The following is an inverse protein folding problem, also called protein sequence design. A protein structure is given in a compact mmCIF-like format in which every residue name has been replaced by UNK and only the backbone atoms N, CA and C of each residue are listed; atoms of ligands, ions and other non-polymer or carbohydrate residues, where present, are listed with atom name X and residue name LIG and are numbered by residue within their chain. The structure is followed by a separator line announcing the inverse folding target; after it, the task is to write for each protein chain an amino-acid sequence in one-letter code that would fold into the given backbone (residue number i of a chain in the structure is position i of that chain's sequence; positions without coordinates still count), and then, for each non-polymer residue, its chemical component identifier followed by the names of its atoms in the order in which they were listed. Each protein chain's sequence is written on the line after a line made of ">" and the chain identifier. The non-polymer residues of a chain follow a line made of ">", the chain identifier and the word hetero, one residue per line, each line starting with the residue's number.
data_IF_613366801188
#
_entry.id   IF_613366801188
#
_cell.length_a   1.000
_cell.length_b   1.000
_cell.length_c   1.000
_cell.angle_alpha   90.00
_cell.angle_beta   90.00
_cell.angle_gamma   90.00
#
_symmetry.space_group_name_H-M   'P 1'
#
loop_
_entity.id
_entity.type
_entity.pdbx_description
1 polymer ?
#
# COMPACT_ATOMS: atom_id res chain seq x y z
N UNK A 1 -1.09 -12.24 -2.47
CA UNK A 1 0.50 -12.11 -2.56
C UNK A 1 0.43 -10.53 -2.09
N UNK A 2 1.64 -9.44 -1.56
CA UNK A 2 1.84 -8.21 -1.29
C UNK A 2 2.46 -8.35 -2.86
N UNK A 3 2.13 -6.94 -3.50
CA UNK A 3 2.45 -6.56 -4.57
C UNK A 3 2.87 -4.91 -4.59
N UNK A 4 3.49 -4.15 -4.98
CA UNK A 4 4.06 -2.79 -5.14
C UNK A 4 3.14 -1.89 -5.99
N UNK A 5 2.80 -2.37 -7.36
CA UNK A 5 2.45 -1.76 -8.69
C UNK A 5 2.06 -2.74 -9.28
N UNK A 6 0.95 -2.56 -10.39
CA UNK A 6 0.55 -3.42 -11.69
C UNK A 6 1.06 -4.17 -12.38
N UNK A 7 2.51 -3.95 -12.37
CA UNK A 7 3.05 -4.78 -13.40
C UNK A 7 3.51 -6.11 -12.24
N UNK A 8 3.30 -5.81 -10.60
CA UNK A 8 3.85 -6.96 -10.11
C UNK A 8 2.81 -7.71 -9.91
N UNK A 9 1.50 -7.05 -10.33
CA UNK A 9 0.19 -7.80 -10.40
C UNK A 9 0.34 -8.69 -11.47
N UNK A 10 0.33 -8.34 -12.51
CA UNK A 10 0.60 -9.14 -13.80
C UNK A 10 1.20 -10.09 -13.59
N UNK A 11 2.15 -9.44 -13.17
CA UNK A 11 3.97 -10.98 -13.03
C UNK A 11 2.73 -12.09 -11.96
N UNK A 12 2.14 -11.64 -11.08
CA UNK A 12 1.90 -12.68 -9.99
C UNK A 12 0.63 -13.82 -10.45
N UNK A 13 -0.28 -12.93 -11.15
CA UNK A 13 -1.06 -13.28 -12.09
C UNK A 13 -1.15 -14.74 -13.24
N UNK A 14 0.10 -14.32 -13.67
CA UNK A 14 0.79 -14.62 -14.79
C UNK A 14 1.32 -15.93 -14.14
N UNK A 15 2.27 -15.72 -13.29
CA UNK A 15 2.83 -17.11 -12.39
C UNK A 15 1.66 -17.72 -12.10
N UNK A 16 0.57 -17.68 -11.51
CA UNK A 16 -0.30 -18.51 -11.05
C UNK A 16 -1.15 -19.21 -12.53
N UNK A 17 -1.37 -18.57 -13.11
CA UNK A 17 -1.75 -18.86 -14.33
C UNK A 17 -1.07 -20.36 -15.17
N UNK A 18 0.25 -19.83 -15.05
CA UNK A 18 1.20 -20.83 -15.46
C UNK A 18 1.55 -21.64 -14.91
N UNK A 19 0.79 -21.91 -13.02
CA UNK A 19 1.30 -22.87 -12.69
C UNK A 19 -0.12 -24.06 -12.33
N UNK A 20 -0.96 -23.13 -12.90
CA UNK A 20 -2.63 -24.12 -12.34
C UNK A 20 -3.41 -23.83 -13.63
N UNK A 21 -2.82 -24.05 -14.83
CA UNK A 21 -3.59 -24.15 -16.30
C UNK A 21 -4.71 -24.81 -16.39
N UNK A 22 -5.19 -25.83 -15.38
CA UNK A 22 -6.15 -26.54 -15.43
C UNK A 22 -7.57 -25.61 -14.77
N UNK A 23 -7.05 -24.95 -14.18
CA UNK A 23 -8.54 -24.35 -13.74
C UNK A 23 -9.22 -23.34 -14.45
N UNK A 24 -10.54 -23.26 -14.43
CA UNK A 24 -11.63 -22.83 -15.39
C UNK A 24 -11.64 -21.12 -15.13
N UNK A 25 -11.07 -20.81 -13.80
CA UNK A 25 -11.35 -19.12 -13.83
C UNK A 25 -10.17 -19.05 -12.23
N UNK A 26 -9.75 -17.83 -12.51
CA UNK A 26 -8.73 -17.67 -11.90
C UNK A 26 -9.09 -15.97 -11.47
N UNK A 27 -10.25 -16.07 -10.74
CA UNK A 27 -10.90 -14.93 -10.12
C UNK A 27 -9.96 -13.79 -9.39
N UNK A 28 -9.88 -12.67 -9.34
CA UNK A 28 -9.32 -11.77 -8.26
C UNK A 28 -9.59 -10.60 -8.09
N UNK A 29 -8.67 -9.97 -7.09
CA UNK A 29 -9.06 -8.21 -6.37
C UNK A 29 -7.42 -8.31 -6.55
N UNK A 30 -7.29 -6.55 -6.52
CA UNK A 30 -5.98 -6.21 -5.50
C UNK A 30 -6.67 -4.58 -5.13
N UNK A 31 -5.59 -4.15 -4.24
CA UNK A 31 -5.83 -2.42 -3.75
C UNK A 31 -4.08 -2.32 -4.03
N UNK A 32 -3.80 -1.11 -4.18
CA UNK A 32 -2.62 -0.84 -4.95
C UNK A 32 -2.44 0.86 -4.13
N UNK A 33 -1.77 1.37 -3.74
CA UNK A 33 -1.34 2.36 -2.56
C UNK A 33 -1.46 2.04 -1.33
N UNK A 34 -0.90 3.08 -0.79
CA UNK A 34 -0.97 3.29 1.09
C UNK A 34 -2.45 4.05 1.24
N UNK A 35 -2.05 5.52 0.96
CA UNK A 35 -2.16 6.93 0.84
C UNK A 35 -3.78 7.01 0.03
N UNK A 36 -3.50 6.74 -1.16
CA UNK A 36 -4.63 6.93 -2.24
C UNK A 36 -4.74 5.50 -3.03
N UNK A 37 -5.91 4.51 -2.05
CA UNK A 37 -5.74 3.32 -2.73
C UNK A 37 -6.97 2.86 -3.98
N UNK A 38 -5.78 2.64 -4.87
CA UNK A 38 -6.69 1.94 -6.19
C UNK A 38 -6.82 0.77 -5.87
N UNK A 39 -8.36 0.07 -6.78
CA UNK A 39 -8.85 -1.00 -6.71
C UNK A 39 -9.56 -1.54 -7.68
N UNK A 40 -8.77 -2.79 -7.92
CA UNK A 40 -9.37 -3.53 -9.05
C UNK A 40 -9.96 -5.38 -8.45
N UNK A 41 -11.19 -5.42 -9.38
CA UNK A 41 -11.43 -6.74 -9.49
C UNK A 41 -11.64 -7.49 -10.63
N UNK A 42 -11.43 -8.70 -10.76
CA UNK A 42 -12.09 -10.00 -12.38
C UNK A 42 -12.79 -10.83 -11.71
N UNK A 43 -13.98 -11.46 -12.03
CA UNK A 43 -14.42 -12.38 -12.05
C UNK A 43 -14.33 -13.05 -13.50
N UNK A 44 -13.30 -13.16 -14.41
CA UNK A 44 -12.83 -13.69 -15.06
C UNK A 44 -13.53 -15.13 -15.73
N UNK A 45 -14.66 -13.95 -16.22
CA UNK A 45 -15.44 -15.56 -17.00
C UNK A 45 -16.69 -15.93 -15.94
N UNK A 46 -16.48 -15.52 -14.91
CA UNK A 46 -17.72 -15.91 -14.07
C UNK A 46 -18.96 -14.91 -14.04
N UNK A 47 -19.99 -15.24 -13.52
CA UNK A 47 -21.07 -14.39 -13.50
C UNK A 47 -20.65 -12.91 -12.93
N UNK A 48 -21.27 -11.89 -13.54
CA UNK A 48 -20.64 -10.74 -13.29
C UNK A 48 -20.64 -9.56 -11.51
N UNK A 49 -19.59 -9.86 -10.94
CA UNK A 49 -19.95 -9.52 -9.69
C UNK A 49 -20.07 -10.65 -8.07
N UNK A 50 -19.95 -11.78 -8.73
CA UNK A 50 -20.15 -13.00 -8.19
C UNK A 50 -18.55 -13.67 -8.08
N UNK A 51 -17.55 -12.81 -8.30
CA UNK A 51 -15.87 -13.69 -7.74
C UNK A 51 -15.23 -12.34 -7.55
N UNK A 52 -14.95 -11.34 -8.59
CA UNK A 52 -13.78 -10.20 -7.83
C UNK A 52 -14.51 -9.37 -6.80
N UNK A 53 -15.54 -8.84 -7.37
CA UNK A 53 -16.63 -8.22 -6.11
C UNK A 53 -16.24 -8.67 -4.87
N UNK A 54 -17.07 -9.86 -4.30
CA UNK A 54 -16.52 -10.70 -3.04
C UNK A 54 -14.91 -10.65 -2.62
N UNK A 55 -14.08 -10.97 -3.60
CA UNK A 55 -12.53 -11.02 -2.84
C UNK A 55 -12.42 -9.70 -2.88
N UNK A 56 -12.92 -8.50 -3.14
CA UNK A 56 -12.23 -7.31 -3.07
C UNK A 56 -13.27 -6.79 -1.83
N UNK A 57 -13.88 -7.06 -1.42
CA UNK A 57 -14.47 -6.38 -0.03
C UNK A 57 -13.92 -7.26 1.04
N UNK A 58 -13.41 -8.42 1.50
CA UNK A 58 -12.40 -8.95 2.54
C UNK A 58 -11.49 -8.12 2.23
N UNK A 59 -10.78 -7.37 1.13
CA UNK A 59 -9.59 -7.15 1.51
C UNK A 59 -9.47 -5.46 1.71
N UNK A 60 -11.19 -4.97 1.66
CA UNK A 60 -11.48 -3.65 1.88
C UNK A 60 -11.50 -3.51 3.52
N UNK A 61 -12.47 -4.79 3.63
CA UNK A 61 -12.86 -5.12 5.15
C UNK A 61 -11.82 -5.27 6.22
N UNK A 62 -10.47 -5.52 5.58
CA UNK A 62 -9.53 -5.37 6.61
C UNK A 62 -8.26 -4.26 6.02
N UNK A 63 -8.62 -3.53 5.49
CA UNK A 63 -8.14 -2.48 5.17
C UNK A 63 -6.41 -3.03 4.49
N UNK A 64 -6.44 -3.71 3.92
CA UNK A 64 -5.24 -4.28 3.26
C UNK A 64 -4.67 -3.66 2.06
N UNK A 65 -3.80 -2.62 2.28
CA UNK A 65 -3.10 -2.14 0.75
C UNK A 65 -2.10 -3.03 0.34
N UNK A 66 -1.61 -2.48 -0.91
CA UNK A 66 -0.36 -3.73 -1.75
C UNK A 66 -0.72 -4.77 -1.68
N UNK A 67 -1.55 -5.47 -2.04
CA UNK A 67 -2.27 -6.94 -1.89
C UNK A 67 -3.01 -7.22 -2.73
N UNK A 68 -2.36 -8.71 -3.69
CA UNK A 68 -3.56 -9.01 -4.38
C UNK A 68 -4.09 -10.33 -3.83
N UNK A 69 -5.43 -10.53 -4.39
CA UNK A 69 -5.28 -11.84 -3.74
C UNK A 69 -6.58 -12.60 -5.11
N UNK A 70 -6.07 -14.03 -5.58
CA UNK A 70 -6.54 -14.98 -6.44
C UNK A 70 -6.95 -16.14 -5.94
N UNK A 71 -8.45 -16.37 -6.24
CA UNK A 71 -9.06 -17.51 -6.14
C UNK A 71 -9.05 -18.31 -7.32
N UNK A 72 -8.52 -19.50 -7.45
CA UNK A 72 -8.83 -20.57 -8.60
C UNK A 72 -10.20 -21.28 -8.49
N UNK A 73 -10.47 -21.38 -9.42
CA UNK A 73 -11.64 -22.47 -9.12
C UNK A 73 -11.60 -23.68 -10.62
N UNK A 74 -12.13 -24.87 -10.37
CA UNK A 74 -11.74 -25.86 -10.97
C UNK A 74 -14.01 -26.31 -11.13
N UNK A 75 -14.59 -26.76 -12.05
CA UNK A 75 -15.56 -26.95 -11.92
C UNK A 75 -15.32 -28.08 -11.32
N UNK A 76 -16.49 -28.31 -10.67
CA UNK A 76 -17.09 -29.35 -9.61
C UNK A 76 -17.92 -30.73 -10.23
N UNK A 77 -18.44 -29.92 -11.30
CA UNK A 77 -19.65 -30.66 -11.39
C UNK A 77 -20.78 -30.76 -10.96
N UNK A 78 -21.16 -29.69 -10.05
CA UNK A 78 -22.40 -28.73 -9.69
C UNK A 78 -22.79 -27.03 -9.92
N UNK A 79 -23.02 -26.78 -10.68
CA UNK A 79 -23.66 -25.19 -10.72
C UNK A 79 -23.75 -24.59 -8.71
N UNK A 80 -23.36 -23.44 -8.49
CA UNK A 80 -23.52 -22.88 -6.82
C UNK A 80 -24.94 -22.01 -7.49
N UNK A 81 -24.93 -21.66 -8.47
CA UNK A 81 -25.84 -20.11 -8.51
C UNK A 81 -25.40 -18.84 -8.23
N UNK A 82 -25.75 -18.17 -8.70
CA UNK A 82 -25.14 -16.47 -7.99
C UNK A 82 -24.60 -16.40 -6.63
N UNK A 83 -25.50 -16.67 -5.96
CA UNK A 83 -25.76 -16.49 -4.19
C UNK A 83 -24.36 -17.52 -3.84
N UNK A 84 -24.05 -18.85 -4.19
CA UNK A 84 -23.25 -19.80 -3.79
C UNK A 84 -22.20 -19.12 -4.49
N UNK A 85 -21.72 -18.56 -5.67
CA UNK A 85 -20.53 -18.08 -6.20
C UNK A 85 -19.72 -16.84 -5.27
N UNK A 86 -20.92 -15.87 -4.88
CA UNK A 86 -20.69 -15.09 -3.64
C UNK A 86 -19.89 -15.60 -2.92
N UNK A 87 -20.38 -16.40 -2.20
CA UNK A 87 -20.03 -17.03 -0.76
C UNK A 87 -18.95 -17.90 -0.76
N UNK A 88 -18.74 -18.79 -2.16
CA UNK A 88 -17.43 -19.68 -2.20
C UNK A 88 -16.10 -18.54 -2.31
N UNK A 89 -16.33 -17.85 -3.25
CA UNK A 89 -15.35 -16.72 -3.51
C UNK A 89 -14.58 -15.89 -2.25
N UNK A 90 -15.89 -15.11 -1.79
CA UNK A 90 -15.47 -13.81 -0.38
C UNK A 90 -14.84 -15.43 0.71
N UNK A 91 -15.58 -16.36 0.82
CA UNK A 91 -15.47 -17.07 2.25
C UNK A 91 -14.16 -17.68 1.81
N UNK A 92 -13.71 -17.85 0.82
CA UNK A 92 -12.06 -18.11 0.07
C UNK A 92 -11.42 -17.18 1.02
N UNK A 93 -11.45 -16.41 -0.01
CA UNK A 93 -10.74 -14.84 0.30
C UNK A 93 -10.61 -14.57 1.80
N UNK A 94 -11.82 -14.68 2.16
CA UNK A 94 -11.98 -14.58 4.06
C UNK A 94 -10.87 -15.21 4.77
N UNK A 95 -10.87 -16.86 4.36
CA UNK A 95 -10.28 -17.90 5.42
C UNK A 95 -8.82 -17.48 4.83
N UNK A 96 -8.07 -17.24 3.78
CA UNK A 96 -6.53 -16.97 3.09
C UNK A 96 -6.07 -15.76 4.02
N UNK A 97 -7.12 -14.67 3.79
CA UNK A 97 -6.62 -13.73 5.02
C UNK A 97 -6.47 -14.22 6.32
N UNK A 98 -7.22 -14.43 6.79
CA UNK A 98 -7.40 -14.90 8.31
C UNK A 98 -6.23 -15.78 8.71
N UNK A 99 -5.49 -16.07 7.57
CA UNK A 99 -4.07 -17.06 8.15
C UNK A 99 -2.53 -16.61 7.66
N UNK A 100 -3.48 -15.19 6.57
CA UNK A 100 -1.97 -14.40 6.02
C UNK A 100 -1.30 -13.88 7.31
N UNK A 101 0.07 -13.41 7.54
CA UNK A 101 0.77 -12.78 7.99
C UNK A 101 0.72 -11.27 7.40
N UNK A 102 0.75 -10.26 8.29
CA UNK A 102 0.37 -9.08 7.87
C UNK A 102 1.65 -8.13 8.98
N UNK A 103 1.93 -6.93 8.04
CA UNK A 103 2.57 -5.77 8.41
C UNK A 103 1.96 -4.83 8.41
N UNK A 104 2.02 -3.93 9.60
CA UNK A 104 1.45 -2.48 9.79
C UNK A 104 2.46 -1.37 8.50
N UNK A 105 1.53 -0.63 7.70
CA UNK A 105 2.33 0.04 7.04
C UNK A 105 1.78 1.15 7.04
N UNK A 106 2.62 2.75 7.41
CA UNK A 106 2.31 3.58 7.76
C UNK A 106 2.51 4.46 6.38
N UNK A 107 0.95 5.48 5.80
CA UNK A 107 0.97 6.07 5.19
C UNK A 107 2.37 7.11 5.06
N UNK A 108 3.35 7.75 4.22
CA UNK A 108 4.48 8.58 4.33
C UNK A 108 3.58 9.92 3.19
N UNK A 109 4.12 11.00 3.58
CA UNK A 109 4.70 12.13 2.71
C UNK A 109 6.27 12.44 2.12
N UNK A 110 6.14 12.54 0.95
CA UNK A 110 7.93 12.59 1.26
C UNK A 110 8.32 14.01 0.87
N UNK A 111 8.93 14.38 1.96
CA UNK A 111 9.27 15.55 2.15
C UNK A 111 10.70 15.99 1.96
N UNK A 112 11.10 17.30 1.79
CA UNK A 112 12.70 17.80 1.63
C UNK A 112 12.49 19.04 2.43
N UNK A 113 14.24 18.87 3.20
CA UNK A 113 14.26 20.02 4.79
C UNK A 113 15.74 20.41 4.20
N UNK A 114 15.98 21.61 3.66
CA UNK A 114 16.98 22.09 3.15
C UNK A 114 17.52 23.23 4.17
N UNK A 115 18.78 22.68 4.84
CA UNK A 115 19.36 23.77 5.79
C UNK A 115 20.84 24.08 6.02
N UNK A 116 21.58 25.44 6.21
CA UNK A 116 22.67 25.69 6.52
C UNK A 116 23.09 24.62 7.47
N UNK A 117 24.31 24.00 7.40
CA UNK A 117 25.08 23.54 8.26
C UNK A 117 25.14 23.64 9.80
N UNK A 118 25.12 25.54 10.14
CA UNK A 118 24.91 25.27 11.47
C UNK A 118 23.58 24.76 12.15
N UNK A 119 22.74 24.68 11.66
CA UNK A 119 21.29 24.44 11.94
C UNK A 119 21.20 22.72 11.68
N UNK A 120 22.47 22.01 11.68
CA UNK A 120 22.76 20.32 11.53
C UNK A 120 22.13 20.08 13.54
N UNK A 121 22.53 20.51 14.07
CA UNK A 121 22.19 19.64 15.33
C UNK A 121 20.67 19.73 15.62
N UNK A 122 20.24 21.51 15.73
CA UNK A 122 19.09 22.01 15.90
C UNK A 122 17.92 20.49 14.93
N UNK A 123 18.25 20.20 13.82
CA UNK A 123 17.35 18.76 12.93
C UNK A 123 17.36 18.43 13.41
N UNK A 124 18.57 17.83 13.37
CA UNK A 124 18.63 15.86 14.07
C UNK A 124 18.13 16.04 15.44
N UNK A 125 18.18 17.09 16.39
CA UNK A 125 16.88 17.06 17.64
C UNK A 125 15.71 16.94 17.39
N UNK A 126 15.36 17.70 16.32
CA UNK A 126 13.72 17.81 15.44
C UNK A 126 13.35 16.21 15.44
N UNK A 127 13.91 15.78 14.65
CA UNK A 127 13.86 14.70 13.89
C UNK A 127 13.47 13.32 15.04
N UNK A 128 14.50 13.72 15.62
CA UNK A 128 14.91 12.39 16.77
C UNK A 128 13.61 12.33 17.91
N UNK A 129 13.42 13.63 18.30
CA UNK A 129 12.10 14.01 19.31
C UNK A 129 10.95 13.21 18.62
N UNK A 130 10.61 13.22 17.34
CA UNK A 130 9.81 12.53 16.59
C UNK A 130 9.88 11.02 16.22
N UNK A 131 10.53 10.61 16.64
CA UNK A 131 11.32 9.37 15.68
C UNK A 131 11.34 9.51 14.60
N UNK A 132 12.17 10.43 13.60
CA UNK A 132 12.06 10.34 12.09
C UNK A 132 13.17 10.13 11.71
N UNK A 133 13.77 9.38 10.94
CA UNK A 133 15.21 9.18 10.63
C UNK A 133 15.01 9.33 9.00
N UNK A 134 16.06 10.29 8.01
CA UNK A 134 16.32 10.91 6.46
C UNK A 134 16.14 9.26 5.66
N UNK A 135 15.55 9.39 4.72
CA UNK A 135 15.45 7.93 3.87
C UNK A 135 16.84 8.91 2.67
N UNK A 136 17.05 9.72 2.52
CA UNK A 136 18.53 10.43 2.45
C UNK A 136 19.12 11.87 2.81
N UNK A 137 20.41 11.82 2.78
CA UNK A 137 20.81 13.23 2.63
C UNK A 137 22.22 13.47 1.56
N UNK A 138 22.09 14.93 1.65
CA UNK A 138 22.68 15.17 0.40
C UNK A 138 23.77 16.32 0.92
N UNK A 139 24.99 16.33 1.08
CA UNK A 139 25.85 18.12 1.37
C UNK A 139 26.56 18.56 0.90
N UNK A 140 25.90 19.36 0.16
CA UNK A 140 26.57 20.20 -0.70
C UNK A 140 27.06 21.73 -0.11
N UNK A 141 26.77 22.78 -0.91
CA UNK A 141 26.44 24.12 -0.16
C UNK A 141 25.82 24.30 1.19
N UNK A 142 24.40 23.43 0.72
CA UNK A 142 23.62 23.49 2.13
C UNK A 142 23.39 21.85 2.14
N UNK A 143 22.86 21.28 3.72
CA UNK A 143 22.27 19.83 4.01
C UNK A 143 21.13 19.83 3.04
N UNK A 144 20.75 19.00 2.51
CA UNK A 144 19.46 18.85 2.13
C UNK A 144 18.92 17.09 2.26
N UNK A 145 17.85 17.37 3.25
CA UNK A 145 17.49 15.87 3.78
C UNK A 145 16.24 15.22 2.46
N UNK A 146 15.93 14.22 2.27
CA UNK A 146 14.97 13.59 1.98
C UNK A 146 13.98 12.66 3.24
N UNK A 147 12.93 12.97 3.39
CA UNK A 147 12.28 12.40 4.48
C UNK A 147 10.74 11.83 3.99
N UNK A 148 10.44 10.77 4.51
CA UNK A 148 9.58 10.13 4.68
C UNK A 148 8.48 10.19 6.22
N UNK A 149 7.68 11.06 5.85
CA UNK A 149 6.89 11.64 7.05
C UNK A 149 5.81 11.37 6.79
N UNK A 150 5.34 10.49 8.13
CA UNK A 150 3.88 10.28 8.73
C UNK A 150 3.30 11.16 8.65
N UNK A 151 1.64 11.05 7.74
CA UNK A 151 0.64 12.30 7.13
C UNK A 151 0.39 13.14 9.04
N UNK A 152 0.16 12.58 9.87
CA UNK A 152 -0.28 12.21 11.23
C UNK A 152 0.65 13.35 11.63
N UNK A 153 2.24 12.93 11.72
CA UNK A 153 3.31 14.15 12.36
C UNK A 153 3.90 14.97 11.12
N UNK A 154 3.40 15.52 10.21
CA UNK A 154 3.88 16.32 9.14
C UNK A 154 3.42 18.13 9.93
N UNK A 155 2.12 18.13 9.98
CA UNK A 155 1.81 19.56 10.45
C UNK A 155 2.83 19.61 12.30
N UNK A 156 3.35 18.43 12.86
CA UNK A 156 4.22 18.41 14.12
C UNK A 156 5.20 18.81 13.54
N UNK A 157 5.94 18.14 12.70
CA UNK A 157 7.44 18.59 11.95
C UNK A 157 7.70 20.15 11.50
N UNK A 158 6.72 20.18 10.67
CA UNK A 158 6.59 21.83 10.39
C UNK A 158 6.71 22.96 11.61
N UNK A 159 6.11 22.17 12.61
CA UNK A 159 5.78 23.51 14.12
C UNK A 159 7.22 23.04 14.60
N UNK A 160 7.49 22.06 14.90
CA UNK A 160 8.89 22.13 15.53
C UNK A 160 10.25 22.39 14.94
N UNK A 161 10.04 22.59 13.51
CA UNK A 161 11.27 22.85 12.45
C UNK A 161 11.26 24.44 12.93
N UNK A 162 9.95 25.08 12.62
CA UNK A 162 9.85 26.71 12.94
C UNK A 162 10.08 27.13 14.56
N UNK A 163 9.71 26.55 15.02
CA UNK A 163 9.71 26.87 16.86
C UNK A 163 11.48 26.78 17.07
N UNK A 164 11.98 25.89 16.41
CA UNK A 164 13.13 25.33 16.83
C UNK A 164 14.33 26.56 16.08
N UNK A 165 13.74 26.60 15.16
CA UNK A 165 14.91 27.48 14.11
C UNK A 165 14.42 29.41 14.35
N UNK A 166 13.21 29.69 15.24
CA UNK A 166 13.03 31.20 14.66
C UNK A 166 12.17 31.58 13.63
N UNK A 167 11.77 30.58 12.29
CA UNK A 167 11.58 30.59 11.55
C UNK A 167 11.66 30.09 10.22
N UNK A 168 12.93 29.80 10.55
CA UNK A 168 14.02 30.24 9.48
C UNK A 168 14.03 28.77 8.63
N UNK A 169 13.26 27.73 9.84
CA UNK A 169 13.43 26.73 8.82
C UNK A 169 11.75 25.93 8.01
N UNK A 170 11.84 24.97 7.60
CA UNK A 170 10.56 24.92 6.68
C UNK A 170 10.64 23.69 5.58
N UNK A 171 9.35 22.58 6.14
CA UNK A 171 9.36 21.28 4.75
C UNK A 171 8.99 21.86 3.28
N UNK A 172 9.37 21.84 2.55
CA UNK A 172 9.11 21.22 0.89
C UNK A 172 8.56 19.78 0.70
N UNK A 173 7.39 19.78 0.84
CA UNK A 173 6.37 18.44 0.21
C UNK A 173 6.95 18.51 -1.14
N UNK A 174 7.27 17.27 -1.40
CA UNK A 174 7.12 16.72 -3.25
C UNK A 174 5.77 16.28 -3.41
N UNK A 175 5.38 17.17 -4.29
CA UNK A 175 3.87 16.68 -5.05
C UNK A 175 4.12 15.09 -5.43
N UNK A 176 3.30 14.74 -5.62
CA UNK A 176 2.84 13.30 -6.26
C UNK A 176 3.10 13.52 -7.57
N UNK A 177 4.20 13.44 -8.28
CA UNK A 177 4.22 13.04 -9.76
C UNK A 177 3.89 11.48 -10.33
#
# INVERSE_FOLDING_TARGET
>A
SPVADEAAVAAFLDALREAHRGAGHHCYAWTLGVAEPRTRSSDDGEPSGTAGRPILRELEARDLRDTCVAVLRWFGGTKLGTGGLVRAYGGAARALLAEAPTREVVATRAARLRFDYPDTGLVEGVLRELGLEPVSADYEARVSLSLAVPDEQLDALERALRDASGGRLGLELKGDA
#
